data_IF_809135398919
#
_entry.id   IF_809135398919
#
_cell.length_a   1.000
_cell.length_b   1.000
_cell.length_c   1.000
_cell.angle_alpha   90.00
_cell.angle_beta   90.00
_cell.angle_gamma   90.00
#
_symmetry.space_group_name_H-M   'P 1'
#
loop_
_entity.id
_entity.type
_entity.pdbx_description
1 polymer ?
#
# COMPACT_ATOMS: atom_id res chain seq x y z
N UNK A 1 25.90 11.15 7.60
CA UNK A 1 24.74 10.20 8.30
C UNK A 1 24.07 9.60 7.39
N UNK A 2 24.54 8.21 6.97
CA UNK A 2 23.18 7.59 6.26
C UNK A 2 21.74 7.58 6.73
N UNK A 3 20.77 8.57 6.07
CA UNK A 3 19.12 8.49 6.72
C UNK A 3 18.68 7.19 6.60
N UNK A 4 17.76 6.87 7.45
CA UNK A 4 17.60 5.43 6.88
C UNK A 4 15.94 5.76 6.07
N UNK A 5 15.94 4.54 5.33
CA UNK A 5 15.14 4.83 4.26
C UNK A 5 14.27 4.09 4.59
N UNK A 6 12.67 4.92 5.24
CA UNK A 6 11.78 4.16 5.52
C UNK A 6 10.83 3.46 4.19
N UNK A 7 10.83 4.12 3.24
CA UNK A 7 10.27 3.22 2.30
C UNK A 7 10.73 3.75 0.73
N UNK A 8 11.20 3.16 -0.17
CA UNK A 8 11.88 2.84 -1.37
C UNK A 8 11.13 2.43 -2.40
N UNK A 9 10.84 3.54 -3.64
CA UNK A 9 10.56 3.00 -4.92
C UNK A 9 11.65 3.04 -5.97
N UNK A 10 12.22 1.87 -6.94
CA UNK A 10 13.17 2.03 -7.96
C UNK A 10 12.79 1.09 -8.91
N UNK A 11 12.71 1.99 -9.90
CA UNK A 11 12.70 2.14 -10.95
C UNK A 11 11.16 1.51 -11.91
N UNK A 12 10.26 2.19 -11.12
CA UNK A 12 8.65 2.01 -11.15
C UNK A 12 8.21 2.19 -12.20
N UNK A 13 8.00 1.72 -13.38
CA UNK A 13 6.91 1.86 -14.47
C UNK A 13 5.28 1.09 -13.94
N UNK A 14 4.36 1.84 -14.70
CA UNK A 14 2.87 1.87 -14.67
C UNK A 14 2.53 1.89 -16.47
N UNK A 15 2.24 1.10 -16.59
CA UNK A 15 1.80 0.93 -18.12
C UNK A 15 0.32 0.81 -18.33
N UNK A 16 -0.79 1.51 -19.08
CA UNK A 16 -1.93 0.39 -19.16
C UNK A 16 -2.39 0.83 -20.74
N UNK A 17 -2.07 -0.67 -21.07
CA UNK A 17 -2.32 -0.60 -22.70
C UNK A 17 -1.38 -0.32 -23.40
N UNK A 18 -1.12 1.33 -24.40
CA UNK A 18 -0.57 1.83 -25.06
C UNK A 18 0.17 3.54 -23.97
N UNK A 19 -0.58 3.31 -23.18
CA UNK A 19 -0.56 4.77 -22.13
C UNK A 19 0.71 4.46 -21.19
N UNK A 20 1.99 4.86 -20.82
CA UNK A 20 2.91 5.09 -19.90
C UNK A 20 2.00 6.03 -18.88
N UNK A 21 1.62 5.75 -17.64
CA UNK A 21 1.19 6.36 -16.56
C UNK A 21 2.29 7.29 -15.60
N UNK A 22 3.56 6.11 -15.25
CA UNK A 22 4.30 6.85 -14.79
C UNK A 22 5.58 5.67 -15.33
N UNK A 23 6.40 6.57 -15.56
CA UNK A 23 7.68 5.88 -16.10
C UNK A 23 9.21 6.16 -15.35
N UNK A 24 10.03 4.69 -14.93
CA UNK A 24 10.69 4.99 -14.55
C UNK A 24 11.01 5.94 -13.16
N UNK A 25 10.32 5.59 -12.50
CA UNK A 25 10.03 6.71 -11.21
C UNK A 25 10.80 5.81 -10.38
N UNK A 26 12.06 6.63 -9.57
CA UNK A 26 12.65 5.98 -8.50
C UNK A 26 12.67 7.10 -7.31
N UNK A 27 12.40 7.07 -6.07
CA UNK A 27 12.17 8.27 -4.77
C UNK A 27 12.57 7.08 -3.64
N UNK A 28 13.30 8.05 -3.04
CA UNK A 28 13.16 7.43 -1.42
C UNK A 28 12.43 8.08 -0.23
N UNK A 29 12.01 8.16 0.38
CA UNK A 29 11.31 8.69 1.82
C UNK A 29 11.79 8.57 3.09
N UNK A 30 12.95 9.18 3.73
CA UNK A 30 13.40 8.92 5.36
C UNK A 30 12.30 8.61 6.00
N UNK A 31 12.99 8.20 7.02
CA UNK A 31 12.14 8.41 8.29
C UNK A 31 11.94 9.44 8.92
N UNK A 32 10.92 9.64 9.39
CA UNK A 32 10.37 11.25 9.58
C UNK A 32 10.35 12.28 9.18
N UNK A 33 10.31 12.24 8.03
CA UNK A 33 10.48 13.40 6.87
C UNK A 33 9.02 12.95 5.43
N UNK A 34 8.72 14.12 5.45
CA UNK A 34 7.67 14.37 4.36
C UNK A 34 7.89 14.74 3.10
N UNK A 35 7.84 13.47 2.09
CA UNK A 35 8.18 13.17 0.44
C UNK A 35 7.01 13.90 -0.02
N UNK A 36 6.79 15.29 -1.08
CA UNK A 36 5.96 15.07 -1.56
C UNK A 36 6.32 15.13 -2.94
N UNK A 37 5.58 14.76 -3.74
CA UNK A 37 5.04 14.23 -4.99
C UNK A 37 3.95 15.46 -5.94
N UNK A 38 5.10 16.43 -6.58
CA UNK A 38 4.43 17.45 -7.42
C UNK A 38 4.06 17.37 -8.58
N UNK A 39 3.45 18.12 -9.40
CA UNK A 39 3.02 18.24 -11.11
C UNK A 39 1.89 18.12 -11.15
N UNK A 40 1.10 18.45 -12.70
CA UNK A 40 -0.14 19.01 -12.63
C UNK A 40 -1.09 17.61 -13.05
N UNK A 41 -2.38 17.94 -13.69
CA UNK A 41 -3.35 16.99 -13.07
C UNK A 41 -2.70 15.98 -14.79
N UNK A 42 -3.16 14.82 -14.52
CA UNK A 42 -2.63 13.57 -15.65
C UNK A 42 -0.92 13.47 -14.96
N UNK A 43 -0.23 13.65 -14.35
CA UNK A 43 1.12 13.47 -14.68
C UNK A 43 1.32 12.09 -13.28
N UNK A 44 0.45 11.19 -13.36
CA UNK A 44 1.06 10.11 -12.49
C UNK A 44 0.66 9.88 -11.33
N UNK A 45 0.68 11.16 -10.50
CA UNK A 45 0.82 11.68 -9.46
C UNK A 45 -0.12 10.20 -8.45
N UNK A 46 -1.47 10.04 -8.62
CA UNK A 46 -2.21 8.91 -7.84
C UNK A 46 -1.81 7.57 -8.56
N UNK A 47 -1.30 7.65 -10.10
CA UNK A 47 -0.96 6.14 -10.05
C UNK A 47 0.72 5.72 -9.18
N UNK A 48 1.61 6.49 -8.87
CA UNK A 48 2.39 5.93 -8.40
C UNK A 48 1.90 5.54 -7.09
N UNK A 49 1.06 6.09 -6.37
CA UNK A 49 0.63 6.14 -5.04
C UNK A 49 -0.18 4.58 -5.19
N UNK A 50 -1.06 4.95 -6.10
CA UNK A 50 -1.84 2.87 -6.46
C UNK A 50 -0.48 2.49 -6.23
N UNK A 51 0.77 2.42 -6.95
CA UNK A 51 1.49 1.10 -7.05
C UNK A 51 2.15 1.15 -5.76
N UNK A 52 2.26 2.00 -4.97
CA UNK A 52 2.72 2.02 -3.45
C UNK A 52 2.10 1.06 -2.53
N UNK A 53 0.98 1.24 -2.98
CA UNK A 53 -0.17 1.25 -1.88
C UNK A 53 -0.90 -0.77 -2.40
N UNK A 54 -0.48 -1.10 -3.21
CA UNK A 54 -0.88 -2.31 -4.01
C UNK A 54 -2.11 -2.18 -4.31
N UNK A 55 -2.19 -1.16 -4.83
CA UNK A 55 -3.87 -0.64 -5.77
C UNK A 55 -3.35 -1.25 -7.31
N UNK A 56 -2.70 -0.84 -7.62
CA UNK A 56 -1.87 -1.42 -8.80
C UNK A 56 -0.67 -2.25 -8.75
N UNK A 57 -0.42 -3.22 -9.45
CA UNK A 57 0.65 -3.85 -9.27
C UNK A 57 1.58 -3.10 -10.77
N UNK A 58 3.10 -2.55 -10.51
CA UNK A 58 3.93 -2.31 -11.63
C UNK A 58 4.08 -2.43 -12.48
N UNK A 59 3.91 -2.46 -14.03
CA UNK A 59 4.50 -3.39 -14.94
C UNK A 59 6.13 -3.29 -14.58
N UNK A 60 6.60 -3.01 -13.83
CA UNK A 60 8.39 -2.57 -13.72
C UNK A 60 8.87 -2.34 -12.79
N UNK A 61 9.38 -2.41 -11.57
CA UNK A 61 10.14 -1.79 -10.42
C UNK A 61 10.15 -2.52 -9.22
N UNK A 62 10.61 -1.92 -8.35
CA UNK A 62 10.47 -2.48 -6.72
C UNK A 62 10.13 -1.34 -6.12
N UNK A 63 9.16 -2.09 -4.77
CA UNK A 63 9.10 -1.36 -3.83
C UNK A 63 9.30 -1.78 -2.61
N UNK A 64 10.36 -1.11 -1.44
CA UNK A 64 10.93 -1.67 -0.67
C UNK A 64 10.20 -0.94 0.52
N UNK A 65 9.51 -1.32 1.87
CA UNK A 65 9.39 -0.92 3.28
C UNK A 65 9.81 -1.66 4.15
N UNK A 66 10.38 -0.81 4.75
CA UNK A 66 11.37 -0.79 5.93
C UNK A 66 12.91 -1.69 5.51
N UNK A 67 13.13 -1.86 4.75
CA UNK A 67 14.38 -2.64 3.61
C UNK A 67 13.73 -4.13 3.65
N UNK A 68 12.44 -4.33 3.27
CA UNK A 68 12.18 -5.14 3.11
C UNK A 68 11.29 -5.02 1.36
N UNK A 69 11.77 -5.87 0.45
CA UNK A 69 11.04 -5.81 -0.72
C UNK A 69 9.49 -6.15 -0.93
N UNK A 70 8.25 -5.42 -0.65
CA UNK A 70 7.24 -5.16 -0.64
C UNK A 70 6.84 -5.68 -2.08
N UNK A 71 7.04 -4.97 -2.81
CA UNK A 71 6.14 -4.88 -4.29
C UNK A 71 8.10 -5.14 -5.55
N UNK A 72 7.72 -6.19 -6.08
CA UNK A 72 8.24 -6.75 -7.45
C UNK A 72 7.81 -6.74 -8.11
N UNK A 73 7.72 -6.32 -9.62
CA UNK A 73 7.62 -6.57 -10.71
C UNK A 73 8.59 -6.31 -12.07
N UNK A 74 8.16 -7.29 -13.02
CA UNK A 74 8.81 -7.58 -14.08
C UNK A 74 7.98 -7.36 -15.49
N UNK A 75 8.16 -6.93 -16.64
CA UNK A 75 7.46 -7.03 -17.60
C UNK A 75 7.25 -8.42 -18.34
N UNK A 76 5.71 -9.03 -18.44
CA UNK A 76 5.91 -10.17 -19.07
C UNK A 76 4.80 -10.43 -20.55
N UNK A 77 5.25 -11.02 -20.86
CA UNK A 77 4.22 -11.49 -22.33
C UNK A 77 4.68 -10.33 -23.18
N UNK A 78 4.02 -9.85 -24.21
CA UNK A 78 4.50 -8.59 -25.28
C UNK A 78 5.22 -7.58 -24.81
N UNK A 79 4.91 -6.69 -23.45
CA UNK A 79 6.00 -6.03 -22.27
C UNK A 79 7.14 -6.25 -22.64
N UNK A 80 7.37 -7.65 -22.46
CA UNK A 80 8.90 -7.54 -22.50
C UNK A 80 9.69 -7.13 -23.30
N UNK A 81 9.31 -6.83 -24.68
CA UNK A 81 9.98 -6.49 -25.62
C UNK A 81 10.70 -4.92 -25.62
N UNK A 82 9.67 -4.60 -24.95
CA UNK A 82 9.32 -2.88 -24.92
C UNK A 82 10.68 -3.06 -23.60
N UNK A 83 10.73 -3.28 -22.73
CA UNK A 83 11.71 -3.08 -21.32
C UNK A 83 13.29 -3.78 -22.02
N UNK A 84 13.56 -4.72 -23.24
CA UNK A 84 14.89 -5.37 -23.68
C UNK A 84 15.76 -4.52 -23.41
N UNK A 85 17.15 -4.17 -22.72
CA UNK A 85 18.13 -3.48 -22.40
C UNK A 85 18.21 -2.00 -21.36
N UNK A 86 16.92 -2.27 -20.85
CA UNK A 86 16.27 -1.56 -19.66
C UNK A 86 16.10 -2.12 -18.31
N UNK A 87 16.57 -0.93 -17.47
CA UNK A 87 16.36 -1.31 -15.99
C UNK A 87 15.44 -2.67 -15.90
N UNK A 88 14.32 -3.32 -16.59
CA UNK A 88 13.43 -4.04 -16.42
C UNK A 88 14.48 -5.46 -16.27
N UNK A 89 15.00 -5.72 -16.82
CA UNK A 89 16.08 -6.51 -16.59
C UNK A 89 16.73 -6.95 -15.10
N UNK A 90 16.90 -5.95 -14.44
CA UNK A 90 17.28 -5.97 -13.25
C UNK A 90 16.48 -6.91 -12.22
N UNK A 91 15.14 -6.88 -12.58
CA UNK A 91 14.05 -7.45 -11.61
C UNK A 91 13.63 -9.05 -12.05
N UNK A 92 14.18 -9.39 -13.75
CA UNK A 92 13.79 -10.86 -14.20
C UNK A 92 13.83 -11.68 -12.85
N UNK A 93 15.40 -11.91 -12.46
CA UNK A 93 15.28 -12.95 -11.35
C UNK A 93 15.08 -12.83 -10.18
N UNK A 94 14.24 -11.86 -9.70
CA UNK A 94 13.40 -12.00 -8.94
C UNK A 94 12.12 -12.68 -9.09
N UNK A 95 11.50 -12.65 -7.73
CA UNK A 95 10.40 -13.40 -7.57
C UNK A 95 9.08 -12.12 -7.56
N UNK A 96 8.33 -12.26 -8.41
CA UNK A 96 7.32 -11.13 -8.39
C UNK A 96 6.53 -11.06 -7.07
N UNK A 97 6.25 -9.82 -6.24
CA UNK A 97 5.30 -9.78 -5.26
C UNK A 97 4.55 -9.21 -5.65
N UNK A 98 3.43 -8.89 -5.29
CA UNK A 98 2.28 -8.18 -5.23
C UNK A 98 1.36 -8.49 -4.26
N UNK A 99 1.42 -7.60 -3.00
CA UNK A 99 0.37 -7.95 -2.13
C UNK A 99 -0.96 -7.25 -2.16
N UNK A 100 -1.77 -7.46 -1.65
CA UNK A 100 -3.40 -7.12 -1.61
C UNK A 100 -3.26 -5.97 -1.18
N UNK A 101 -3.80 -4.76 -1.15
CA UNK A 101 -3.90 -2.97 -0.39
C UNK A 101 -4.31 -3.36 1.33
N UNK A 102 -4.93 -4.63 1.74
CA UNK A 102 -5.39 -4.88 3.31
C UNK A 102 -3.71 -5.38 3.73
N UNK A 103 -3.26 -6.09 2.88
CA UNK A 103 -1.91 -6.44 3.55
C UNK A 103 -0.75 -5.45 3.54
N UNK A 104 -1.11 -4.47 2.58
CA UNK A 104 -0.08 -3.25 2.79
C UNK A 104 -0.17 -2.75 3.78
N UNK A 105 -1.36 -2.27 4.17
CA UNK A 105 -1.90 -1.53 5.27
C UNK A 105 -1.57 -2.60 6.61
N UNK A 106 -1.53 -3.85 6.71
CA UNK A 106 -1.20 -4.19 7.62
C UNK A 106 0.64 -4.58 8.18
N UNK A 107 1.35 -4.26 7.10
CA UNK A 107 2.65 -3.78 7.14
C UNK A 107 2.89 -2.20 7.66
N UNK A 108 1.57 -1.45 8.00
CA UNK A 108 1.83 -0.35 8.59
C UNK A 108 1.80 0.79 7.70
N UNK A 109 1.75 0.73 6.21
CA UNK A 109 1.34 1.69 5.35
C UNK A 109 -0.13 2.18 5.31
N UNK A 110 -0.59 3.57 5.66
CA UNK A 110 -1.98 4.03 5.70
C UNK A 110 -2.12 4.96 4.77
N UNK A 111 -3.34 4.72 4.00
CA UNK A 111 -3.51 5.97 2.59
C UNK A 111 -5.18 6.43 2.92
N UNK A 112 -5.08 7.99 2.72
CA UNK A 112 -5.96 9.03 2.87
C UNK A 112 -6.58 8.44 1.71
N UNK A 113 -7.84 8.52 1.52
CA UNK A 113 -8.31 8.26 0.13
C UNK A 113 -9.16 9.55 -0.19
N UNK A 114 -9.09 10.13 -1.20
CA UNK A 114 -9.69 11.75 -1.94
C UNK A 114 -11.26 11.64 -1.52
N UNK A 115 -12.69 10.30 -1.73
CA UNK A 115 -13.42 10.27 -1.65
C UNK A 115 -13.66 9.23 -0.31
N UNK A 116 -14.12 9.79 0.92
CA UNK A 116 -14.07 8.75 2.24
C UNK A 116 -15.46 7.80 1.82
N UNK A 117 -15.68 6.57 1.81
CA UNK A 117 -17.29 6.02 1.50
C UNK A 117 -17.20 5.88 3.24
N UNK A 118 -17.72 6.19 3.67
CA UNK A 118 -18.57 5.39 4.54
C UNK A 118 -19.35 4.58 4.54
N UNK A 119 -20.02 3.60 5.30
CA UNK A 119 -21.01 3.07 5.55
C UNK A 119 -22.12 3.64 5.86
N UNK A 120 -23.21 4.07 5.17
CA UNK A 120 -24.00 5.36 6.03
C UNK A 120 -25.13 4.72 6.45
N UNK A 121 -25.17 3.63 6.59
CA UNK A 121 -26.09 2.38 7.39
C UNK A 121 -26.14 1.96 9.09
N UNK A 122 -24.34 2.63 9.35
CA UNK A 122 -23.70 2.60 10.52
C UNK A 122 -23.13 4.06 11.09
N UNK A 123 -23.61 3.71 12.33
CA UNK A 123 -23.15 5.14 13.26
C UNK A 123 -21.48 5.34 13.06
N UNK A 124 -20.83 6.70 13.22
CA UNK A 124 -19.74 7.19 12.82
C UNK A 124 -18.85 6.00 13.95
N UNK A 125 -19.50 5.67 15.29
CA UNK A 125 -18.73 5.09 16.26
C UNK A 125 -18.49 3.61 15.48
N UNK A 126 -19.38 2.83 14.65
CA UNK A 126 -19.09 1.79 14.69
C UNK A 126 -18.34 2.07 13.11
N UNK A 127 -18.13 2.52 12.01
CA UNK A 127 -17.55 2.88 10.93
C UNK A 127 -15.62 2.89 11.85
N UNK A 128 -16.08 3.68 12.54
CA UNK A 128 -14.59 3.40 13.53
C UNK A 128 -14.19 2.22 13.72
N UNK A 129 -14.80 1.75 14.53
CA UNK A 129 -14.97 0.09 15.12
C UNK A 129 -14.23 -1.04 14.30
N UNK A 130 -14.95 -0.88 13.29
CA UNK A 130 -14.89 -1.67 12.07
C UNK A 130 -13.45 -1.81 11.51
N UNK A 131 -12.72 -0.83 11.32
CA UNK A 131 -11.62 -0.56 10.76
C UNK A 131 -10.75 -1.16 11.98
N UNK A 132 -10.98 -0.82 13.08
CA UNK A 132 -10.01 -1.55 14.39
C UNK A 132 -10.09 -3.25 14.06
N UNK A 133 -11.04 -3.60 13.22
CA UNK A 133 -10.81 -5.31 13.38
C UNK A 133 -9.71 -5.86 12.41
N UNK A 134 -9.27 -5.02 11.81
CA UNK A 134 -8.52 -5.42 11.04
C UNK A 134 -7.07 -5.64 11.95
N UNK A 135 -6.90 -5.62 13.20
CA UNK A 135 -5.92 -5.76 14.48
C UNK A 135 -5.83 -6.72 15.31
N UNK A 136 -8.01 -7.23 15.28
CA UNK A 136 -8.13 -8.17 16.26
C UNK A 136 -7.72 -9.55 15.42
N UNK A 137 -7.13 -10.27 16.51
CA UNK A 137 -6.57 -11.50 16.56
C UNK A 137 -7.81 -12.42 16.84
N UNK A 138 -9.27 -12.70 15.98
CA UNK A 138 -10.16 -13.13 16.19
C UNK A 138 -10.02 -14.49 15.29
N UNK A 139 -10.07 -15.41 16.04
CA UNK A 139 -10.54 -16.97 15.63
C UNK A 139 -12.13 -17.39 15.46
N UNK A 140 -12.56 -18.17 14.33
CA UNK A 140 -13.76 -18.27 14.95
C UNK A 140 -14.55 -19.32 15.79
N UNK A 141 -12.90 -20.09 16.37
CA UNK A 141 -13.44 -20.73 18.02
C UNK A 141 -13.58 -19.75 19.08
N UNK A 142 -12.75 -18.46 18.71
CA UNK A 142 -12.36 -17.41 20.06
C UNK A 142 -14.57 -16.52 19.72
N UNK A 143 -14.64 -16.47 18.75
CA UNK A 143 -15.96 -15.85 18.56
C UNK A 143 -17.23 -16.50 19.05
N UNK A 144 -17.13 -17.29 19.02
CA UNK A 144 -18.55 -18.77 19.90
C UNK A 144 -18.04 -18.58 20.76
N UNK A 145 -17.36 -18.27 21.76
CA UNK A 145 -16.50 -19.27 22.95
C UNK A 145 -16.73 -17.61 24.01
N UNK A 146 -16.87 -16.74 23.26
CA UNK A 146 -16.93 -15.02 24.00
C UNK A 146 -16.00 -14.95 24.58
N UNK A 147 -14.60 -15.43 24.06
CA UNK A 147 -13.39 -15.25 24.89
C UNK A 147 -12.88 -14.22 24.34
N UNK A 148 -13.15 -13.21 23.55
CA UNK A 148 -12.62 -12.18 22.89
C UNK A 148 -13.41 -10.71 23.79
N UNK A 149 -14.57 -10.92 24.46
CA UNK A 149 -15.21 -10.14 24.98
C UNK A 149 -14.35 -8.63 25.73
N UNK A 150 -13.27 -8.84 26.55
CA UNK A 150 -12.30 -7.64 26.74
C UNK A 150 -11.66 -7.11 25.72
N UNK A 151 -10.68 -8.06 24.50
CA UNK A 151 -10.81 -7.31 23.41
C UNK A 151 -11.60 -6.29 22.91
N UNK A 152 -12.80 -6.99 22.29
CA UNK A 152 -13.75 -6.12 21.92
C UNK A 152 -13.90 -4.79 23.22
N UNK A 153 -14.27 -5.15 24.27
CA UNK A 153 -14.38 -4.22 25.30
C UNK A 153 -13.38 -2.79 25.27
N UNK A 154 -11.81 -2.87 24.67
CA UNK A 154 -10.90 -2.37 24.72
C UNK A 154 -11.09 -1.91 23.08
N UNK A 155 -11.18 -2.12 22.48
CA UNK A 155 -11.62 -1.50 21.13
C UNK A 155 -12.53 -0.46 20.89
N UNK A 156 -13.54 -0.84 21.60
CA UNK A 156 -14.64 0.17 21.78
C UNK A 156 -14.49 1.93 22.57
N UNK A 157 -13.20 1.12 23.88
CA UNK A 157 -13.13 2.47 24.30
C UNK A 157 -12.13 3.18 23.50
N UNK A 158 -11.03 2.55 23.36
CA UNK A 158 -9.64 3.11 22.16
C UNK A 158 -10.78 3.88 21.28
N UNK A 159 -11.88 3.10 20.81
CA UNK A 159 -12.88 4.07 19.60
C UNK A 159 -13.71 5.21 19.73
N UNK A 160 -14.03 5.12 20.82
CA UNK A 160 -14.63 6.56 21.89
C UNK A 160 -13.62 7.84 22.18
N UNK A 161 -12.72 6.95 22.72
CA UNK A 161 -11.03 8.14 22.67
C UNK A 161 -10.96 8.67 21.70
N UNK A 162 -11.09 8.18 20.28
CA UNK A 162 -10.64 8.62 18.82
C UNK A 162 -12.07 9.54 18.71
N UNK A 163 -12.96 9.87 19.05
CA UNK A 163 -13.69 10.33 18.49
C UNK A 163 -14.30 11.42 19.25
N UNK A 164 -13.43 11.73 20.72
CA UNK A 164 -13.23 13.15 21.48
C UNK A 164 -12.07 13.87 21.15
#
# INVERSE_FOLDING_TARGET
MDKNILLRMEHVTMQFGGVVAVNDLSLDVPEGEIVALIGPNGAGKTTAFNCITGVYQPTNGRVEFLGKTMICSHPTGKMKKNYLGSDGEKYLSQPMVNPTPDHVVELGIARTFQNIRLWKSMTVFENVLVAKHMRAKQNVFSAITRANAREEARMREETMALLE
#
